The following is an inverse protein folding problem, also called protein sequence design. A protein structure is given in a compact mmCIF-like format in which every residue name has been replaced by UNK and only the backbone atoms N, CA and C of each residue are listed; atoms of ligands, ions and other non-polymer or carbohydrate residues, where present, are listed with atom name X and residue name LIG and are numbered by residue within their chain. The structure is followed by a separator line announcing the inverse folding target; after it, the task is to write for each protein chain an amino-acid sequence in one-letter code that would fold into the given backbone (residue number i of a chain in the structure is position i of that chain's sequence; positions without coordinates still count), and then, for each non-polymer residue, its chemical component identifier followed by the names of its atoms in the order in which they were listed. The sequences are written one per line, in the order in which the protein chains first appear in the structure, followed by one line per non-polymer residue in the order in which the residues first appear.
data_IF_388926381575
#
_entry.id   IF_388926381575
#
_cell.length_a   1.000
_cell.length_b   1.000
_cell.length_c   1.000
_cell.angle_alpha   90.00
_cell.angle_beta   90.00
_cell.angle_gamma   90.00
#
_symmetry.space_group_name_H-M   'P 1'
#
loop_
_entity.id
_entity.type
_entity.pdbx_description
1 polymer ?
#
# COMPACT_ATOMS: atom_id res chain seq x y z
N UNK A 1 -19.03 1.01 0.33
CA UNK A 1 -18.58 1.83 -0.76
C UNK A 1 -16.74 1.31 -0.39
N UNK A 2 -16.58 0.55 0.12
CA UNK A 2 -15.40 0.08 0.11
C UNK A 2 -15.09 -1.26 -0.79
N UNK A 3 -15.55 -2.18 -0.71
CA UNK A 3 -15.70 -3.13 -1.99
C UNK A 3 -15.60 -2.29 -3.04
N UNK A 4 -16.41 -1.05 -3.23
CA UNK A 4 -16.36 -0.11 -5.02
C UNK A 4 -14.75 -0.17 -5.11
N UNK A 5 -14.30 0.77 -3.87
CA UNK A 5 -13.12 0.83 -3.90
C UNK A 5 -12.12 -0.10 -4.40
N UNK A 6 -11.72 -1.35 -4.03
CA UNK A 6 -11.84 -2.65 -4.34
C UNK A 6 -11.54 -3.14 -5.68
N UNK A 7 -12.89 -3.07 -6.13
CA UNK A 7 -13.09 -3.69 -7.35
C UNK A 7 -13.12 -3.04 -8.05
N UNK A 8 -12.46 -1.09 -8.34
CA UNK A 8 -11.73 -0.23 -8.92
C UNK A 8 -10.24 -0.89 -9.37
N UNK A 9 -9.57 -1.05 -7.98
CA UNK A 9 -8.06 -0.81 -7.55
C UNK A 9 -7.82 -2.51 -8.23
N UNK A 10 -8.71 -3.78 -8.13
CA UNK A 10 -8.46 -4.97 -8.77
C UNK A 10 -8.53 -4.77 -10.31
N UNK A 11 -8.97 -4.34 -10.56
CA UNK A 11 -9.94 -3.81 -12.09
C UNK A 11 -8.62 -3.41 -12.81
N UNK A 12 -8.13 -1.70 -12.18
CA UNK A 12 -6.87 -1.09 -13.10
C UNK A 12 -5.41 -2.05 -13.11
N UNK A 13 -5.39 -2.88 -11.50
CA UNK A 13 -4.13 -3.82 -11.26
C UNK A 13 -4.03 -4.83 -12.39
N UNK A 14 -5.70 -5.31 -12.65
CA UNK A 14 -5.15 -6.30 -13.41
C UNK A 14 -5.13 -5.70 -15.08
N UNK A 15 -6.16 -5.00 -15.40
CA UNK A 15 -5.72 -4.75 -16.93
C UNK A 15 -3.88 -4.14 -17.07
N UNK A 16 -3.50 -3.57 -16.24
CA UNK A 16 -2.34 -2.57 -15.94
C UNK A 16 -1.36 -4.10 -16.41
N UNK A 17 -1.18 -5.37 -15.10
CA UNK A 17 -0.54 -6.12 -15.60
C UNK A 17 -0.46 -7.09 -16.52
N UNK A 18 0.54 -7.66 -16.64
CA UNK A 18 1.53 -8.93 -17.25
C UNK A 18 1.82 -9.54 -16.89
N UNK A 19 1.93 -10.95 -17.71
CA UNK A 19 2.99 -11.83 -17.14
C UNK A 19 4.08 -11.30 -17.63
N UNK A 20 5.55 -11.52 -16.46
CA UNK A 20 6.52 -10.96 -17.09
C UNK A 20 7.10 -11.73 -18.56
N UNK A 21 7.10 -10.61 -18.98
CA UNK A 21 7.68 -11.04 -20.97
C UNK A 21 6.12 -11.17 -21.53
N UNK A 22 5.35 -11.44 -21.50
CA UNK A 22 3.89 -11.35 -22.68
C UNK A 22 3.49 -10.47 -22.19
N UNK A 23 2.37 -9.84 -22.95
CA UNK A 23 1.87 -8.83 -22.77
C UNK A 23 0.77 -8.87 -21.62
N UNK A 24 0.31 -7.85 -21.41
CA UNK A 24 -0.69 -7.87 -19.96
C UNK A 24 -2.09 -8.81 -20.91
N UNK A 25 -3.35 -9.02 -20.43
CA UNK A 25 -4.62 -9.70 -20.51
C UNK A 25 -5.39 -8.75 -21.73
N UNK A 26 -4.86 -7.51 -21.80
CA UNK A 26 -4.79 -6.75 -23.06
C UNK A 26 -4.15 -6.28 -24.48
N UNK A 27 -2.91 -7.33 -24.21
CA UNK A 27 -2.40 -7.01 -25.62
C UNK A 27 -1.40 -5.80 -25.42
N UNK A 28 -1.19 -5.01 -24.39
CA UNK A 28 -0.20 -4.09 -23.63
C UNK A 28 1.28 -4.45 -22.97
N UNK A 29 2.31 -3.74 -24.01
CA UNK A 29 3.58 -3.95 -23.90
C UNK A 29 4.26 -3.38 -21.92
N UNK A 30 5.23 -3.28 -22.04
CA UNK A 30 5.42 -2.93 -20.91
C UNK A 30 6.01 -1.35 -21.53
N UNK A 31 6.22 -0.66 -20.51
CA UNK A 31 6.77 1.24 -21.59
C UNK A 31 5.91 1.59 -22.46
N UNK A 32 4.55 0.84 -23.33
CA UNK A 32 3.79 1.41 -23.76
C UNK A 32 3.15 2.68 -23.86
N UNK A 33 2.67 3.33 -24.46
CA UNK A 33 1.62 4.75 -24.34
C UNK A 33 0.53 4.44 -23.67
N UNK A 34 -0.31 2.67 -23.81
CA UNK A 34 -1.30 2.75 -23.54
C UNK A 34 -1.04 1.82 -21.88
N UNK A 35 0.23 2.03 -20.96
CA UNK A 35 0.22 1.29 -20.36
C UNK A 35 0.32 2.60 -19.04
N UNK A 36 0.67 4.02 -19.52
CA UNK A 36 0.93 4.75 -19.14
C UNK A 36 -0.81 5.63 -18.89
N UNK A 37 -1.09 5.21 -20.06
CA UNK A 37 -2.80 5.93 -19.96
C UNK A 37 -3.46 5.03 -18.82
N UNK A 38 -3.37 3.67 -18.81
CA UNK A 38 -4.19 2.76 -17.82
C UNK A 38 -4.00 3.38 -16.56
N UNK A 39 -2.40 4.10 -16.38
CA UNK A 39 -1.86 4.46 -15.02
C UNK A 39 -2.24 5.30 -14.37
N UNK A 40 -2.32 6.65 -15.68
CA UNK A 40 -3.20 7.67 -15.46
C UNK A 40 -4.47 7.45 -15.13
N UNK A 41 -5.23 6.64 -15.77
CA UNK A 41 -6.63 6.32 -15.51
C UNK A 41 -6.74 6.08 -14.57
N UNK A 42 -5.97 5.31 -13.62
CA UNK A 42 -6.12 4.37 -11.99
C UNK A 42 -6.07 5.72 -11.25
N UNK A 43 -5.29 6.58 -11.59
CA UNK A 43 -4.75 7.52 -10.44
C UNK A 43 -6.18 8.49 -10.40
N UNK A 44 -6.60 9.00 -11.92
CA UNK A 44 -7.52 9.46 -12.07
C UNK A 44 -9.06 9.17 -11.36
N UNK A 45 -9.20 7.88 -11.28
CA UNK A 45 -10.26 7.12 -10.95
C UNK A 45 -10.35 7.28 -9.59
N UNK A 46 -9.31 7.21 -8.78
CA UNK A 46 -8.96 7.13 -7.49
C UNK A 46 -9.26 8.63 -6.87
N UNK A 47 -9.03 9.35 -7.76
CA UNK A 47 -8.88 11.15 -7.21
C UNK A 47 -10.35 11.35 -7.27
N UNK A 48 -11.27 10.92 -8.46
CA UNK A 48 -12.88 11.23 -8.24
C UNK A 48 -13.36 10.83 -7.21
N UNK A 49 -12.89 9.20 -6.99
CA UNK A 49 -13.80 8.34 -5.70
C UNK A 49 -13.27 9.08 -4.46
N UNK A 50 -12.07 9.37 -4.04
CA UNK A 50 -11.49 10.36 -3.25
C UNK A 50 -12.73 11.66 -3.11
N UNK A 51 -13.09 12.66 -4.33
CA UNK A 51 -13.24 14.09 -4.54
C UNK A 51 -14.74 13.42 -3.73
N UNK A 52 -15.50 12.76 -4.29
CA UNK A 52 -16.96 11.71 -4.01
C UNK A 52 -17.20 11.66 -2.27
N UNK A 53 -16.10 10.62 -1.94
CA UNK A 53 -16.10 10.76 -0.44
C UNK A 53 -15.68 11.38 0.18
N UNK A 54 -15.00 12.37 0.27
CA UNK A 54 -14.92 13.88 0.89
C UNK A 54 -16.40 14.64 0.34
N UNK A 55 -16.53 15.19 -0.87
CA UNK A 55 -17.51 16.24 -0.62
C UNK A 55 -18.72 15.55 0.23
N UNK A 56 -19.15 13.92 0.10
CA UNK A 56 -20.45 13.36 0.92
C UNK A 56 -19.91 13.76 2.34
N UNK A 57 -18.71 13.28 2.85
CA UNK A 57 -18.58 13.78 4.28
C UNK A 57 -18.83 14.85 5.26
N UNK A 58 -17.98 15.77 4.05
CA UNK A 58 -18.42 17.44 4.49
C UNK A 58 -19.82 17.86 4.37
N UNK A 59 -20.87 16.90 3.63
CA UNK A 59 -22.21 16.87 3.57
C UNK A 59 -22.67 16.78 5.09
N UNK A 60 -22.16 15.55 5.39
CA UNK A 60 -22.58 15.10 6.54
C UNK A 60 -22.48 15.26 7.79
N UNK A 61 -21.09 15.79 7.63
CA UNK A 61 -20.33 17.10 8.95
C UNK A 61 -21.58 18.43 9.30
N UNK A 62 -21.30 18.61 8.01
CA UNK A 62 -22.20 20.09 8.17
C UNK A 62 -23.81 19.83 8.78
N UNK A 63 -24.47 18.97 8.24
CA UNK A 63 -25.53 18.23 8.94
C UNK A 63 -25.35 18.07 9.92
N UNK A 64 -24.49 17.45 10.57
CA UNK A 64 -24.15 17.36 12.18
C UNK A 64 -23.91 18.47 13.05
N UNK A 65 -23.21 19.04 12.25
CA UNK A 65 -23.18 20.42 12.96
C UNK A 65 -24.46 21.51 13.08
N UNK A 66 -25.26 21.34 12.12
CA UNK A 66 -26.38 21.96 11.66
C UNK A 66 -26.94 21.55 13.32
N UNK A 67 -27.09 20.20 13.91
CA UNK A 67 -28.08 20.03 15.11
C UNK A 67 -27.42 20.37 16.67
N UNK A 68 -26.42 21.23 16.52
CA UNK A 68 -25.58 21.45 17.61
C UNK A 68 -24.88 20.08 18.09
N UNK A 69 -24.18 19.11 17.08
CA UNK A 69 -23.13 18.27 17.97
C UNK A 69 -21.64 18.76 17.95
N UNK A 70 -21.70 19.03 19.31
CA UNK A 70 -20.11 19.35 20.10
C UNK A 70 -19.17 18.00 19.41
N UNK A 71 -18.40 18.00 18.09
CA UNK A 71 -17.01 17.60 17.93
C UNK A 71 -16.11 16.99 19.35
N UNK A 72 -16.22 15.86 19.53
CA UNK A 72 -15.12 14.87 20.94
C UNK A 72 -13.53 15.57 20.50
N UNK A 73 -12.77 15.72 21.60
CA UNK A 73 -11.42 16.38 21.00
C UNK A 73 -10.52 15.26 19.94
N UNK A 74 -10.92 13.79 19.99
CA UNK A 74 -10.27 13.32 18.66
C UNK A 74 -11.00 12.92 18.04
N UNK A 75 -12.40 13.56 17.35
CA UNK A 75 -12.89 13.69 16.23
C UNK A 75 -12.26 15.02 15.17
N UNK A 76 -12.05 14.44 13.86
CA UNK A 76 -11.59 14.94 13.12
C UNK A 76 -12.01 16.27 12.27
N UNK A 77 -12.43 17.49 12.52
CA UNK A 77 -13.09 18.05 11.79
C UNK A 77 -12.79 18.25 10.22
N UNK A 78 -13.61 17.14 9.04
CA UNK A 78 -13.36 17.46 8.24
C UNK A 78 -13.66 19.12 7.28
N UNK A 79 -12.91 19.81 6.81
CA UNK A 79 -13.08 21.50 5.99
C UNK A 79 -12.58 20.76 4.85
N UNK A 80 -12.81 21.58 3.77
CA UNK A 80 -12.41 21.39 2.58
C UNK A 80 -10.89 21.37 2.25
N UNK A 81 -10.16 22.07 2.95
CA UNK A 81 -8.87 22.29 2.74
C UNK A 81 -8.26 21.09 2.95
N UNK A 82 -8.67 19.99 4.54
CA UNK A 82 -7.96 19.05 5.40
C UNK A 82 -8.82 17.74 4.25
N UNK A 83 -9.53 17.53 3.72
CA UNK A 83 -10.21 16.73 3.02
C UNK A 83 -9.26 16.38 1.84
N UNK A 84 -8.72 17.69 1.47
CA UNK A 84 -7.55 17.20 0.52
C UNK A 84 -6.22 17.04 0.75
N UNK A 85 -5.79 17.03 1.88
CA UNK A 85 -4.71 17.31 2.68
C UNK A 85 -4.16 15.85 2.95
N UNK A 86 -5.35 15.24 3.94
CA UNK A 86 -4.95 13.92 4.38
C UNK A 86 -4.76 13.02 3.46
N UNK A 87 -5.47 12.69 1.91
CA UNK A 87 -4.94 11.97 0.94
C UNK A 87 -3.79 12.46 -0.10
N UNK A 88 -3.38 12.98 0.33
CA UNK A 88 -2.11 13.62 -0.12
C UNK A 88 -0.83 12.47 0.56
N UNK A 89 -1.13 13.01 1.80
CA UNK A 89 0.10 12.33 2.82
C UNK A 89 -0.18 10.63 2.68
N UNK A 90 -1.66 10.50 2.62
CA UNK A 90 -1.85 8.99 2.64
C UNK A 90 -1.28 8.17 1.15
N UNK A 91 -1.33 8.52 0.06
CA UNK A 91 -0.97 8.60 -1.10
C UNK A 91 1.20 8.63 -0.83
N UNK A 92 1.11 9.47 -0.45
CA UNK A 92 2.70 9.43 -0.16
C UNK A 92 3.04 8.48 0.69
N UNK A 93 2.45 7.91 2.36
CA UNK A 93 2.84 7.09 2.84
C UNK A 93 2.76 5.68 1.90
N UNK A 94 1.78 5.46 1.39
CA UNK A 94 1.46 4.03 0.29
C UNK A 94 2.32 3.88 -1.07
N UNK A 95 3.22 5.05 -1.63
CA UNK A 95 3.91 5.06 -2.50
C UNK A 95 5.32 4.76 -1.77
N UNK A 96 5.70 5.62 -0.73
CA UNK A 96 6.91 5.30 0.29
C UNK A 96 6.63 3.65 0.62
N UNK A 97 5.47 3.11 1.43
CA UNK A 97 5.33 1.61 1.90
C UNK A 97 5.18 0.55 0.54
N UNK A 98 4.75 0.96 -1.05
CA UNK A 98 5.40 0.60 -2.19
C UNK A 98 6.38 -0.09 -2.38
N UNK A 99 7.21 1.19 -2.80
CA UNK A 99 8.95 1.35 -2.74
C UNK A 99 9.69 0.20 -2.04
N UNK A 100 9.26 0.39 -0.64
CA UNK A 100 10.51 -0.31 0.48
C UNK A 100 9.39 -1.53 0.72
N UNK A 101 8.31 -2.33 -0.26
CA UNK A 101 7.79 -3.30 0.00
C UNK A 101 7.30 -3.70 0.88
N UNK A 102 6.81 -2.81 1.98
CA UNK A 102 6.83 -3.30 3.40
C UNK A 102 5.26 -2.90 3.92
N UNK A 103 4.43 -2.78 2.47
CA UNK A 103 2.84 -1.90 2.17
C UNK A 103 2.49 -0.86 3.13
N UNK A 104 1.61 -0.27 2.61
CA UNK A 104 1.42 1.13 2.83
C UNK A 104 0.41 1.30 4.32
N UNK A 105 0.45 0.21 4.99
CA UNK A 105 -0.53 0.68 5.82
C UNK A 105 0.07 0.89 6.94
N UNK A 106 1.42 0.16 7.40
CA UNK A 106 2.26 0.16 8.08
C UNK A 106 2.42 1.74 8.51
N UNK A 107 3.06 2.64 7.40
CA UNK A 107 3.68 3.85 7.28
C UNK A 107 2.46 4.57 7.72
N UNK A 108 1.38 4.27 7.03
CA UNK A 108 0.07 5.41 7.12
C UNK A 108 -0.33 5.45 8.87
N UNK A 109 -0.20 4.03 9.71
CA UNK A 109 -1.00 4.41 10.65
C UNK A 109 -0.31 5.31 11.85
N UNK A 110 1.02 5.73 11.54
CA UNK A 110 1.67 6.82 12.49
C UNK A 110 1.89 8.03 11.81
N UNK A 111 1.39 7.81 10.82
CA UNK A 111 0.88 9.36 10.16
C UNK A 111 -0.06 9.59 10.41
N UNK A 112 -1.14 9.14 10.14
CA UNK A 112 -2.95 9.09 10.93
C UNK A 112 -2.47 9.68 12.43
N UNK A 113 -1.51 8.89 13.41
CA UNK A 113 -1.71 9.88 14.80
C UNK A 113 -1.11 10.96 14.51
N UNK A 114 -0.20 11.30 13.93
CA UNK A 114 0.19 12.85 13.77
C UNK A 114 -0.19 13.75 13.59
N UNK A 115 -1.72 12.95 12.14
CA UNK A 115 -2.85 13.89 12.14
C UNK A 115 -3.76 13.99 13.06
N UNK A 116 -3.72 13.59 14.61
CA UNK A 116 -4.58 13.65 15.73
C UNK A 116 -5.52 12.94 15.38
N UNK A 117 -5.55 11.76 14.67
CA UNK A 117 -6.84 10.64 14.73
C UNK A 117 -6.50 9.93 15.98
N UNK A 118 -7.49 8.82 16.88
CA UNK A 118 -7.82 8.40 17.36
C UNK A 118 -6.75 6.89 17.18
N UNK A 119 -6.40 6.67 17.98
CA UNK A 119 -5.42 4.91 17.73
C UNK A 119 -6.26 3.78 17.72
N UNK A 120 -7.35 3.94 17.70
CA UNK A 120 -7.94 2.97 17.56
C UNK A 120 -8.67 2.56 16.12
N UNK A 121 -8.91 4.23 15.94
CA UNK A 121 -9.48 4.46 14.50
C UNK A 121 -8.44 4.19 13.45
N UNK A 122 -7.17 4.51 13.66
CA UNK A 122 -5.92 4.47 13.16
C UNK A 122 -6.25 2.94 12.36
N UNK A 123 -5.87 1.94 13.91
CA UNK A 123 -5.45 0.66 13.99
C UNK A 123 -6.45 -0.46 13.14
N UNK A 124 -7.77 0.10 13.25
CA UNK A 124 -8.64 -0.29 12.63
C UNK A 124 -8.70 -0.45 10.90
N UNK A 125 -8.01 1.30 10.60
CA UNK A 125 -8.16 1.59 8.89
C UNK A 125 -6.94 1.22 8.23
N UNK A 126 -5.48 1.34 9.15
CA UNK A 126 -4.73 0.67 8.55
C UNK A 126 -4.32 -0.95 8.25
N UNK A 127 -5.40 -1.63 9.47
CA UNK A 127 -5.14 -3.22 9.00
C UNK A 127 -6.74 -3.30 8.24
N UNK A 128 -6.90 -2.56 7.39
CA UNK A 128 -8.69 -2.76 6.45
C UNK A 128 -7.67 -2.03 5.29
N UNK A 129 -7.12 -1.03 5.19
CA UNK A 129 -6.12 -0.60 4.10
C UNK A 129 -4.91 -1.83 3.79
N UNK A 130 -3.80 -2.56 4.84
CA UNK A 130 -3.29 -3.58 4.37
C UNK A 130 -4.34 -4.66 3.53
N UNK A 131 -5.32 -4.98 4.26
CA UNK A 131 -6.43 -6.43 4.14
C UNK A 131 -6.50 -6.00 2.28
N UNK A 132 -6.61 -5.00 2.08
CA UNK A 132 -7.42 -4.21 0.57
C UNK A 132 -6.37 -4.81 -0.42
N UNK A 133 -5.32 -4.04 0.05
CA UNK A 133 -3.95 -4.16 -0.99
C UNK A 133 -3.63 -5.27 -0.71
N UNK A 134 -3.43 -6.15 -0.14
CA UNK A 134 -3.18 -7.65 0.12
C UNK A 134 -3.82 -8.65 -0.59
N UNK A 135 -5.45 -8.04 -0.57
CA UNK A 135 -6.50 -8.98 -1.30
C UNK A 135 -6.26 -8.50 -2.70
N UNK A 136 -6.18 -7.49 -3.40
CA UNK A 136 -6.15 -7.06 -4.91
C UNK A 136 -4.65 -7.65 -5.20
N UNK A 137 -3.65 -7.20 -4.51
CA UNK A 137 -2.28 -7.76 -5.10
C UNK A 137 -2.39 -9.88 -5.09
N UNK A 138 -3.50 -10.40 -4.54
CA UNK A 138 -3.60 -11.70 -4.75
C UNK A 138 -4.38 -12.03 -5.69
N UNK A 139 -5.66 -11.47 -5.95
CA UNK A 139 -6.49 -11.71 -6.66
C UNK A 139 -5.96 -11.66 -7.98
N UNK A 140 -5.12 -10.17 -8.14
CA UNK A 140 -4.13 -10.34 -9.27
C UNK A 140 -3.64 -11.43 -10.22
N UNK A 141 -2.64 -11.99 -8.89
CA UNK A 141 -1.66 -13.21 -9.29
C UNK A 141 -2.55 -14.32 -9.49
N UNK A 142 -3.85 -14.58 -8.77
CA UNK A 142 -4.52 -15.79 -9.18
C UNK A 142 -4.84 -15.33 -11.06
N UNK A 143 -5.33 -14.12 -10.90
CA UNK A 143 -5.73 -14.26 -12.54
C UNK A 143 -4.99 -14.52 -13.83
N UNK A 144 -3.53 -13.68 -13.26
CA UNK A 144 -2.50 -14.25 -13.90
C UNK A 144 -1.88 -15.32 -14.14
N UNK A 145 -2.26 -16.14 -13.73
CA UNK A 145 -1.90 -17.22 -13.68
C UNK A 145 -0.16 -17.70 -13.04
N UNK A 146 0.47 -16.43 -12.09
CA UNK A 146 2.09 -16.47 -11.41
C UNK A 146 2.17 -16.99 -10.39
N UNK A 147 0.83 -17.69 -9.99
CA UNK A 147 0.82 -18.61 -8.85
C UNK A 147 1.00 -20.07 -8.99
N UNK A 148 2.93 -20.52 -8.56
CA UNK A 148 2.58 -21.81 -8.28
C UNK A 148 2.19 -22.40 -7.23
N UNK A 149 1.02 -23.32 -7.27
CA UNK A 149 0.14 -23.82 -6.07
C UNK A 149 0.79 -24.09 -4.80
N UNK A 150 1.85 -25.38 -5.13
CA UNK A 150 2.53 -25.82 -4.13
C UNK A 150 3.33 -25.37 -3.87
N UNK A 151 4.10 -23.53 -4.01
CA UNK A 151 4.95 -22.91 -2.95
C UNK A 151 3.51 -21.64 -1.94
N UNK A 152 2.79 -21.43 -2.92
CA UNK A 152 1.98 -20.45 -2.58
C UNK A 152 0.74 -21.24 -1.22
N UNK A 153 1.12 -22.39 -1.00
CA UNK A 153 0.34 -23.16 0.27
C UNK A 153 1.69 -22.91 1.60
N UNK A 154 2.87 -23.22 1.28
CA UNK A 154 4.08 -22.74 2.28
C UNK A 154 4.32 -21.68 2.36
N UNK A 155 4.27 -20.85 1.30
CA UNK A 155 4.86 -19.54 1.44
C UNK A 155 3.60 -19.14 2.46
N UNK A 156 2.15 -19.01 2.49
CA UNK A 156 0.93 -18.48 3.10
C UNK A 156 0.93 -19.16 4.11
N UNK A 157 1.44 -20.93 4.49
CA UNK A 157 1.60 -21.00 6.18
C UNK A 157 2.77 -20.61 7.12
N UNK A 158 3.76 -20.37 6.46
CA UNK A 158 4.88 -19.78 6.72
C UNK A 158 4.89 -18.25 7.47
N UNK A 159 3.85 -17.76 6.64
CA UNK A 159 3.33 -16.10 6.86
C UNK A 159 2.24 -15.47 7.70
N UNK A 160 1.51 -16.75 7.63
CA UNK A 160 0.88 -17.01 8.93
C UNK A 160 1.79 -16.76 10.00
N UNK A 161 2.53 -18.35 10.50
CA UNK A 161 3.00 -18.23 11.52
C UNK A 161 3.92 -17.30 11.78
N UNK A 162 4.54 -16.77 10.83
CA UNK A 162 5.43 -15.63 10.92
C UNK A 162 4.57 -14.30 11.37
N UNK A 163 3.47 -14.03 10.75
CA UNK A 163 2.64 -12.97 11.33
C UNK A 163 2.08 -12.78 12.33
N UNK A 164 1.32 -14.24 13.14
CA UNK A 164 1.07 -14.52 14.25
C UNK A 164 1.89 -14.42 15.37
N UNK A 165 3.47 -15.06 15.21
CA UNK A 165 4.47 -14.42 16.03
C UNK A 165 4.68 -13.22 16.13
N UNK A 166 5.02 -12.90 15.45
CA UNK A 166 5.59 -11.37 15.76
C UNK A 166 4.43 -10.36 15.84
N UNK A 167 2.62 -10.25 15.60
CA UNK A 167 1.80 -9.63 16.24
C UNK A 167 1.42 -10.02 18.00
N UNK A 168 1.98 -11.28 18.36
CA UNK A 168 1.89 -11.77 19.61
C UNK A 168 3.18 -11.08 20.21
N UNK A 169 4.19 -10.96 20.08
CA UNK A 169 5.30 -10.09 20.33
C UNK A 169 5.11 -9.15 20.70
N UNK A 170 4.99 -7.76 19.23
CA UNK A 170 4.80 -7.01 19.49
C UNK A 170 3.86 -6.37 20.40
N UNK A 171 2.29 -6.78 20.57
CA UNK A 171 1.22 -6.91 21.61
C UNK A 171 1.72 -7.10 22.81
N UNK A 172 2.71 -8.21 23.39
CA UNK A 172 2.98 -8.31 24.95
C UNK A 172 4.42 -7.27 24.98
N UNK A 173 5.21 -6.69 24.00
CA UNK A 173 6.24 -5.81 23.99
C UNK A 173 5.23 -4.35 24.10
N UNK A 174 4.60 -4.08 23.46
CA UNK A 174 3.58 -2.54 23.58
C UNK A 174 2.62 -3.08 25.17
N UNK A 175 2.51 -4.02 25.43
CA UNK A 175 1.56 -3.66 27.16
C UNK A 175 2.94 -3.82 27.94
N UNK A 176 3.81 -4.27 27.73
CA UNK A 176 4.78 -4.05 28.81
C UNK A 176 5.66 -2.47 28.92
N UNK A 177 5.97 -1.84 27.85
CA UNK A 177 6.34 -0.74 27.79
C UNK A 177 5.67 0.60 27.40
N UNK A 178 4.36 0.44 27.06
CA UNK A 178 3.39 1.67 26.48
C UNK A 178 3.83 2.36 26.27
N UNK A 179 5.13 2.56 25.28
CA UNK A 179 5.92 3.82 24.67
C UNK A 179 5.17 2.93 23.01
N UNK A 180 4.84 4.40 21.65
CA UNK A 180 4.51 4.14 20.64
C UNK A 180 6.16 4.00 20.31
N UNK A 181 6.79 4.91 20.01
CA UNK A 181 8.58 4.26 19.61
C UNK A 181 8.98 3.03 19.50
N UNK A 182 8.39 1.93 20.04
CA UNK A 182 8.80 0.61 19.65
C UNK A 182 8.03 0.60 17.82
N UNK A 183 6.97 0.94 17.52
CA UNK A 183 6.29 0.42 16.28
C UNK A 183 6.81 1.55 14.75
N UNK A 184 7.49 2.89 15.58
CA UNK A 184 8.26 3.60 14.67
C UNK A 184 9.98 2.85 14.01
N UNK A 185 10.62 2.56 15.62
CA UNK A 185 11.76 1.51 15.34
C UNK A 185 11.79 0.38 14.83
N UNK A 186 10.82 -0.29 14.80
CA UNK A 186 10.63 -1.42 13.86
C UNK A 186 10.51 -1.01 12.26
N UNK A 187 9.44 -0.47 12.29
CA UNK A 187 9.70 0.22 10.81
C UNK A 187 11.16 1.04 10.35
N UNK A 188 11.48 1.57 11.36
CA UNK A 188 12.93 2.01 10.77
C UNK A 188 14.25 0.51 10.53
N UNK A 189 13.89 0.10 11.80
CA UNK A 189 14.76 -1.30 11.28
C UNK A 189 14.73 -2.17 9.97
N UNK A 190 13.10 -2.54 9.85
CA UNK A 190 12.86 -3.02 8.67
C UNK A 190 13.39 -2.50 7.09
N UNK A 191 13.47 -0.76 7.49
CA UNK A 191 13.95 -0.23 6.20
C UNK A 191 15.63 -0.25 6.11
N UNK A 192 15.96 -0.27 6.83
CA UNK A 192 17.68 -0.60 6.79
C UNK A 192 18.21 -1.81 6.39
N UNK A 193 16.94 -2.64 6.90
CA UNK A 193 17.28 -4.26 6.65
C UNK A 193 17.18 -4.34 4.97
N UNK A 194 16.09 -4.36 4.60
CA UNK A 194 15.29 -3.64 3.25
C UNK A 194 16.64 -3.25 2.67
N UNK A 195 16.91 -1.71 2.80
CA UNK A 195 18.13 -1.41 2.23
C UNK A 195 19.65 -2.26 1.69
N UNK A 196 19.69 -2.36 2.74
CA UNK A 196 21.43 -3.06 3.04
C UNK A 196 20.87 -4.60 1.80
N UNK A 197 19.68 -5.28 1.92
CA UNK A 197 19.67 -6.40 1.07
C UNK A 197 19.43 -6.19 -0.45
N UNK A 198 18.60 -4.89 -0.57
CA UNK A 198 18.21 -4.38 -1.79
C UNK A 198 19.83 -4.00 -2.09
N UNK A 199 20.42 -3.25 -1.88
CA UNK A 199 22.25 -2.79 -1.57
C UNK A 199 23.17 -4.02 -2.25
N UNK A 200 22.77 -5.39 -1.90
CA UNK A 200 23.68 -6.58 -2.03
C UNK A 200 23.49 -7.44 -3.11
N UNK A 201 22.18 -7.46 -3.12
CA UNK A 201 21.48 -7.98 -4.76
C UNK A 201 21.79 -6.95 -5.91
N UNK A 202 21.75 -5.95 -5.68
CA UNK A 202 22.35 -5.10 -6.48
C UNK A 202 23.80 -5.02 -6.78
N UNK A 203 24.50 -5.45 -6.03
CA UNK A 203 25.67 -5.65 -6.23
C UNK A 203 26.20 -6.82 -7.10
N UNK A 204 25.62 -7.66 -6.05
CA UNK A 204 25.46 -9.13 -6.85
C UNK A 204 24.67 -8.98 -8.44
N UNK A 205 23.99 -8.74 -8.73
CA UNK A 205 23.41 -8.38 -10.00
C UNK A 205 24.64 -8.12 -11.14
N UNK A 206 24.71 -7.20 -10.55
CA UNK A 206 26.32 -6.56 -11.45
C UNK A 206 27.24 -6.83 -11.72
N UNK A 207 27.89 -7.33 -10.70
CA UNK A 207 28.52 -8.70 -11.04
C UNK A 207 28.50 -9.60 -11.57
N UNK A 208 27.43 -10.23 -11.81
CA UNK A 208 26.78 -11.34 -12.56
C UNK A 208 26.39 -10.65 -14.23
N UNK A 209 26.13 -9.44 -14.65
CA UNK A 209 26.05 -8.55 -15.18
C UNK A 209 27.21 -8.59 -16.18
N UNK A 210 28.21 -8.17 -15.22
CA UNK A 210 30.19 -8.10 -15.55
C UNK A 210 30.43 -8.94 -16.14
N UNK A 211 30.24 -10.59 -15.51
CA UNK A 211 30.78 -11.51 -15.75
C UNK A 211 30.41 -12.58 -16.93
N UNK A 212 28.80 -11.85 -17.15
CA UNK A 212 27.94 -12.51 -18.57
C UNK A 212 28.24 -11.93 -19.52
N UNK A 213 29.09 -10.46 -19.40
CA UNK A 213 29.35 -9.77 -20.88
C UNK A 213 27.74 -8.78 -21.53
N UNK A 214 26.93 -9.45 -20.39
CA UNK A 214 25.95 -8.18 -20.65
C UNK A 214 25.27 -6.96 -19.76
N UNK A 215 26.48 -6.27 -19.54
CA UNK A 215 25.97 -5.19 -19.56
C UNK A 215 25.54 -4.50 -20.50
N UNK A 216 24.31 -4.19 -20.16
CA UNK A 216 23.50 -3.14 -21.19
C UNK A 216 23.84 -2.66 -22.28
N UNK A 217 24.87 -2.32 -22.46
CA UNK A 217 25.50 -0.83 -23.26
C UNK A 217 25.85 -1.51 -24.74
N UNK A 218 25.98 -2.79 -24.96
CA UNK A 218 25.62 -3.88 -26.71
C UNK A 218 24.56 -4.55 -26.80
N UNK A 219 23.74 -3.90 -26.62
CA UNK A 219 22.80 -3.94 -28.36
C UNK A 219 22.39 -2.78 -28.92
N UNK A 220 23.03 -1.92 -29.95
CA UNK A 220 21.94 -0.94 -30.84
C UNK A 220 21.34 -1.94 -32.20
N UNK A 221 19.96 -2.31 -32.17
CA UNK A 221 19.23 -2.52 -32.70
C UNK A 221 19.06 -4.27 -33.01
#
# INVERSE_FOLDING_TARGET
MICVIWLVVVAFSVLRSGKSGEPSIIGVRSYSLTYWVLTIGGIFTLSILTWILSSNLNKRIQAKLATGWIPNSSEVIWTNPNSGVYPIFAALAGLIGGLLGIGGGMVLAPLLIELGFHDLVVSATSATAVLLTSSSALTQYIILDMLLPSYSIVYLSVGIAATASGQITFSYLVAKYNRTSFLVGSIAIMIIVSTILLGISGIINTIEDYKTGNMGITKPW
#
